data_IF_450541939671
#
_entry.id   IF_450541939671
#
_cell.length_a   1.000
_cell.length_b   1.000
_cell.length_c   1.000
_cell.angle_alpha   90.00
_cell.angle_beta   90.00
_cell.angle_gamma   90.00
#
_symmetry.space_group_name_H-M   'P 1'
#
loop_
_entity.id
_entity.type
_entity.pdbx_description
1 polymer ?
#
# COMPACT_ATOMS: atom_id res chain seq x y z
N UNK A 1 -9.68 -3.66 2.38
CA UNK A 1 -10.09 -3.66 3.83
C UNK A 1 -9.87 -2.29 4.02
N UNK A 2 -10.63 -1.92 4.66
CA UNK A 2 -10.84 -0.23 5.07
C UNK A 2 -12.13 -0.33 6.07
N UNK A 3 -12.42 0.70 6.95
CA UNK A 3 -13.45 1.13 7.49
C UNK A 3 -13.75 2.20 6.27
N UNK A 4 -15.30 2.04 6.21
CA UNK A 4 -16.07 2.89 5.38
C UNK A 4 -16.30 4.02 6.27
N UNK A 5 -15.73 5.57 5.89
CA UNK A 5 -16.67 6.30 6.98
C UNK A 5 -17.62 7.39 5.85
N UNK A 6 -18.85 6.77 6.49
CA UNK A 6 -20.04 7.02 5.42
C UNK A 6 -20.96 7.66 6.60
N UNK A 7 -21.29 9.05 6.60
CA UNK A 7 -21.85 10.21 7.58
C UNK A 7 -22.91 9.44 7.64
N UNK A 8 -24.01 9.27 6.57
CA UNK A 8 -25.66 8.35 6.63
C UNK A 8 -25.57 7.08 7.30
N UNK A 9 -24.39 6.05 7.73
CA UNK A 9 -24.51 5.23 8.12
C UNK A 9 -23.87 5.14 9.92
N UNK A 10 -24.91 4.21 10.67
CA UNK A 10 -23.75 4.25 12.24
C UNK A 10 -22.17 4.12 12.37
N UNK A 11 -21.57 5.03 12.94
CA UNK A 11 -20.61 5.39 13.37
C UNK A 11 -19.79 3.88 13.67
N UNK A 12 -18.60 3.68 12.81
CA UNK A 12 -18.30 2.51 13.54
C UNK A 12 -17.84 2.34 14.69
N UNK A 13 -18.10 1.29 15.41
CA UNK A 13 -17.74 1.01 16.94
C UNK A 13 -15.84 0.64 17.56
N UNK A 14 -15.99 0.94 18.67
CA UNK A 14 -14.20 0.79 19.18
C UNK A 14 -13.52 -0.88 19.08
N UNK A 15 -14.98 -1.26 18.69
CA UNK A 15 -14.60 -2.89 18.69
C UNK A 15 -14.10 -3.31 17.39
N UNK A 16 -15.25 -2.60 16.20
CA UNK A 16 -14.52 -2.55 14.66
C UNK A 16 -13.61 -1.52 14.92
N UNK A 17 -12.70 -0.47 15.11
CA UNK A 17 -11.74 0.13 15.03
C UNK A 17 -9.87 -0.81 15.35
N UNK A 18 -11.17 -1.52 16.74
CA UNK A 18 -9.65 -2.40 17.43
C UNK A 18 -9.55 -3.49 16.57
N UNK A 19 -10.54 -4.27 15.53
CA UNK A 19 -10.33 -5.54 14.58
C UNK A 19 -9.10 -4.85 13.27
N UNK A 20 -9.82 -3.91 13.24
CA UNK A 20 -9.26 -3.09 11.91
C UNK A 20 -7.87 -2.66 12.21
N UNK A 21 -7.46 -2.25 13.46
CA UNK A 21 -5.97 -2.00 13.90
C UNK A 21 -5.04 -3.31 13.98
N UNK A 22 -5.91 -4.58 13.91
CA UNK A 22 -5.20 -5.56 14.03
C UNK A 22 -5.36 -6.34 12.84
N UNK A 23 -6.07 -5.96 12.06
CA UNK A 23 -5.69 -6.60 10.85
C UNK A 23 -4.82 -5.61 9.95
N UNK A 24 -4.43 -4.56 10.31
CA UNK A 24 -3.37 -3.24 9.43
C UNK A 24 -2.09 -3.99 10.29
N UNK A 25 -2.28 -4.10 11.17
CA UNK A 25 -0.87 -5.03 11.97
C UNK A 25 -0.61 -6.24 11.43
N UNK A 26 -1.86 -7.18 11.08
CA UNK A 26 -1.42 -8.62 10.46
C UNK A 26 -0.67 -8.42 9.15
N UNK A 27 -1.77 -7.10 8.50
CA UNK A 27 -0.50 -7.22 6.77
C UNK A 27 0.69 -6.37 6.94
N UNK A 28 0.55 -5.46 7.37
CA UNK A 28 1.89 -4.74 7.69
C UNK A 28 3.09 -5.89 8.03
N UNK A 29 3.12 -7.32 9.00
CA UNK A 29 4.17 -8.30 9.43
C UNK A 29 4.14 -9.37 7.68
N UNK A 30 2.61 -9.37 7.05
CA UNK A 30 2.72 -9.82 6.03
C UNK A 30 3.44 -9.20 4.88
N UNK A 31 3.34 -7.78 4.83
CA UNK A 31 4.15 -6.95 3.74
C UNK A 31 5.25 -7.09 3.69
N UNK A 32 6.12 -7.03 4.96
CA UNK A 32 7.60 -7.50 5.66
C UNK A 32 7.98 -8.42 5.45
N UNK A 33 7.07 -9.60 5.34
CA UNK A 33 7.27 -10.83 5.28
C UNK A 33 7.88 -11.05 3.41
N UNK A 34 6.86 -10.60 2.88
CA UNK A 34 7.49 -10.20 1.41
C UNK A 34 8.32 -9.69 0.75
N UNK A 35 8.60 -8.21 1.49
CA UNK A 35 9.72 -7.57 1.45
C UNK A 35 11.04 -8.10 1.26
N UNK A 36 11.18 -9.39 2.32
CA UNK A 36 12.15 -9.63 2.41
C UNK A 36 12.43 -11.63 2.14
N UNK A 37 11.64 -11.73 1.53
CA UNK A 37 11.32 -12.80 0.45
C UNK A 37 12.14 -12.00 -1.06
N UNK A 38 11.26 -10.73 -1.76
CA UNK A 38 11.98 -10.36 -2.59
C UNK A 38 13.26 -10.08 -2.58
N UNK A 39 13.47 -9.00 -1.65
CA UNK A 39 14.97 -9.27 -0.95
C UNK A 39 16.02 -10.33 -1.33
N UNK A 40 15.92 -11.56 -0.84
CA UNK A 40 16.33 -12.61 -0.72
C UNK A 40 16.61 -13.50 -1.91
N UNK A 41 15.50 -13.34 -2.84
CA UNK A 41 15.35 -13.75 -4.25
C UNK A 41 16.24 -12.59 -4.97
N UNK A 42 16.38 -11.39 -4.97
CA UNK A 42 17.04 -10.80 -5.53
C UNK A 42 18.30 -10.56 -5.61
N UNK A 43 18.97 -10.86 -4.52
CA UNK A 43 20.16 -11.19 -4.05
C UNK A 43 20.69 -12.28 -5.10
N UNK A 44 20.25 -13.36 -4.17
CA UNK A 44 20.48 -14.57 -4.62
C UNK A 44 20.94 -14.87 -6.35
N UNK A 45 19.52 -14.03 -6.85
CA UNK A 45 19.32 -13.59 -8.46
C UNK A 45 20.79 -12.69 -8.73
N UNK A 46 21.21 -12.19 -8.31
CA UNK A 46 22.42 -11.27 -8.64
C UNK A 46 23.74 -12.33 -8.60
N UNK A 47 23.43 -12.66 -6.81
CA UNK A 47 24.79 -13.60 -7.07
C UNK A 47 25.23 -15.06 -7.68
N UNK A 48 23.96 -15.47 -8.49
CA UNK A 48 23.72 -16.80 -9.37
C UNK A 48 24.16 -16.03 -10.97
N UNK A 49 23.76 -15.02 -10.88
CA UNK A 49 23.98 -14.22 -12.42
C UNK A 49 25.76 -14.18 -12.49
N UNK A 50 26.67 -13.13 -11.30
CA UNK A 50 27.82 -13.28 -11.26
C UNK A 50 28.88 -14.38 -11.03
N UNK A 51 28.14 -15.36 -10.18
CA UNK A 51 28.79 -16.81 -10.87
C UNK A 51 28.54 -17.81 -11.94
N UNK A 52 27.77 -17.36 -12.58
CA UNK A 52 27.27 -17.81 -14.02
C UNK A 52 28.55 -16.61 -15.13
N UNK A 53 28.51 -15.70 -14.38
CA UNK A 53 29.20 -15.15 -15.83
C UNK A 53 30.52 -15.45 -15.28
N UNK A 54 31.11 -15.33 -14.32
CA UNK A 54 32.72 -15.43 -14.03
C UNK A 54 32.95 -17.07 -14.36
N UNK A 55 32.18 -18.30 -14.01
CA UNK A 55 32.40 -19.11 -13.95
C UNK A 55 32.26 -20.01 -15.43
N UNK A 56 31.40 -19.60 -16.56
CA UNK A 56 30.71 -19.97 -17.70
C UNK A 56 31.10 -19.05 -18.75
N UNK A 57 30.47 -17.98 -18.68
CA UNK A 57 30.26 -16.84 -20.02
C UNK A 57 31.99 -16.96 -20.15
N UNK A 58 32.52 -15.96 -19.32
CA UNK A 58 34.19 -15.47 -19.76
C UNK A 58 35.09 -16.67 -20.37
N UNK A 59 35.14 -17.53 -19.70
CA UNK A 59 35.81 -18.66 -20.49
C UNK A 59 34.83 -19.65 -21.64
N UNK A 60 33.73 -19.42 -21.86
CA UNK A 60 33.43 -19.80 -22.87
C UNK A 60 33.28 -19.06 -24.13
N UNK A 61 33.05 -17.31 -24.08
CA UNK A 61 33.65 -16.70 -24.90
C UNK A 61 35.20 -16.22 -25.31
N UNK A 62 35.69 -16.97 -24.30
CA UNK A 62 37.02 -16.33 -24.67
C UNK A 62 38.04 -17.68 -25.41
N UNK A 63 37.28 -19.15 -25.45
CA UNK A 63 37.14 -20.16 -26.30
C UNK A 63 37.04 -20.57 -27.89
N UNK A 64 37.59 -19.95 -28.13
CA UNK A 64 37.31 -19.93 -30.01
C UNK A 64 37.00 -20.82 -30.39
N UNK A 65 36.92 -22.36 -29.89
CA UNK A 65 36.42 -23.91 -29.84
C UNK A 65 35.08 -24.27 -29.65
N UNK A 66 34.44 -23.43 -28.70
CA UNK A 66 32.99 -22.89 -28.19
C UNK A 66 32.12 -21.79 -29.39
N UNK A 67 32.39 -21.55 -30.08
CA UNK A 67 32.04 -20.53 -30.99
C UNK A 67 30.47 -21.29 -31.70
N UNK A 68 29.41 -21.02 -31.62
CA UNK A 68 27.94 -21.76 -32.09
C UNK A 68 27.21 -23.07 -31.17
N UNK A 69 28.14 -23.47 -29.57
CA UNK A 69 27.66 -23.90 -29.32
C UNK A 69 26.59 -24.01 -28.37
N UNK A 70 25.80 -24.88 -27.93
CA UNK A 70 24.33 -24.23 -26.64
C UNK A 70 24.90 -23.60 -25.60
N UNK A 71 25.68 -23.73 -24.73
CA UNK A 71 26.31 -22.52 -23.94
C UNK A 71 26.96 -21.17 -24.16
N UNK A 72 27.42 -21.17 -26.12
CA UNK A 72 27.79 -20.03 -26.31
C UNK A 72 26.21 -19.27 -26.49
N UNK A 73 25.43 -19.90 -27.04
CA UNK A 73 23.79 -19.00 -27.40
C UNK A 73 23.59 -18.69 -26.09
N UNK A 74 23.07 -19.41 -24.66
CA UNK A 74 22.68 -19.33 -23.76
C UNK A 74 23.55 -18.02 -22.98
N UNK A 75 25.04 -17.74 -23.26
CA UNK A 75 25.87 -16.75 -22.76
C UNK A 75 25.14 -15.31 -23.76
N UNK A 76 24.82 -15.33 -24.65
CA UNK A 76 24.47 -14.56 -25.36
C UNK A 76 23.06 -14.34 -25.25
N UNK A 77 21.99 -14.36 -24.96
CA UNK A 77 20.72 -14.81 -24.17
C UNK A 77 20.47 -14.28 -22.78
N UNK A 78 21.55 -14.55 -22.35
CA UNK A 78 21.56 -13.88 -20.48
C UNK A 78 21.23 -12.39 -20.18
N UNK A 79 21.91 -11.31 -21.39
CA UNK A 79 21.30 -9.79 -21.21
C UNK A 79 19.08 -9.81 -21.02
N UNK A 80 18.95 -10.63 -22.05
CA UNK A 80 17.86 -10.73 -22.05
C UNK A 80 16.91 -11.33 -21.17
N UNK A 81 17.57 -12.40 -20.61
CA UNK A 81 17.04 -13.33 -19.22
C UNK A 81 16.84 -12.42 -18.34
N UNK A 82 18.03 -11.43 -17.91
CA UNK A 82 18.27 -10.72 -16.52
C UNK A 82 17.00 -9.56 -17.00
N UNK A 83 16.60 -9.04 -17.87
CA UNK A 83 16.25 -8.13 -18.53
C UNK A 83 14.72 -8.64 -18.35
N UNK A 84 13.99 -9.62 -18.84
CA UNK A 84 12.78 -10.19 -17.98
C UNK A 84 12.35 -10.73 -16.68
N UNK A 85 13.60 -10.90 -16.21
CA UNK A 85 13.40 -11.38 -14.71
C UNK A 85 13.78 -10.16 -13.85
N UNK A 86 13.55 -9.24 -14.29
CA UNK A 86 13.67 -7.71 -14.13
C UNK A 86 12.73 -7.44 -13.53
N UNK A 87 12.01 -6.89 -14.64
CA UNK A 87 11.13 -6.53 -15.55
C UNK A 87 9.34 -7.12 -14.60
N UNK A 88 9.44 -8.43 -15.10
CA UNK A 88 8.44 -9.45 -14.25
C UNK A 88 9.20 -9.31 -12.45
N UNK A 89 9.74 -9.30 -11.98
CA UNK A 89 10.08 -9.33 -10.67
C UNK A 89 10.05 -7.61 -10.00
N UNK A 90 10.09 -6.78 -10.74
CA UNK A 90 9.91 -5.04 -9.85
C UNK A 90 8.07 -5.14 -10.55
N UNK A 91 7.37 -5.49 -11.34
CA UNK A 91 6.24 -5.14 -11.56
C UNK A 91 5.21 -6.04 -10.20
N UNK A 92 5.81 -7.22 -9.95
CA UNK A 92 5.54 -8.13 -9.19
C UNK A 92 5.38 -7.74 -8.28
N UNK A 93 6.60 -7.04 -7.67
CA UNK A 93 7.14 -6.11 -6.28
C UNK A 93 6.06 -5.28 -6.32
N UNK A 94 5.99 -4.30 -7.68
CA UNK A 94 5.65 -3.08 -7.01
C UNK A 94 3.73 -3.27 -6.90
N UNK A 95 2.97 -4.31 -7.47
CA UNK A 95 1.69 -4.83 -7.88
C UNK A 95 1.17 -5.45 -6.21
N UNK A 96 2.68 -6.33 -5.22
CA UNK A 96 2.38 -7.24 -4.26
C UNK A 96 2.90 -6.52 -3.14
N UNK A 97 3.36 -5.53 -2.67
CA UNK A 97 4.41 -4.80 -2.35
C UNK A 97 3.78 -3.20 -1.71
N UNK A 98 4.46 -2.42 -2.92
CA UNK A 98 4.37 -1.12 -3.12
C UNK A 98 2.97 -0.46 -3.12
N UNK A 99 2.21 -1.06 -4.14
CA UNK A 99 0.08 -1.07 -3.86
C UNK A 99 -0.52 -1.37 -2.03
N UNK A 100 -0.29 -2.34 -1.86
CA UNK A 100 -0.64 -2.60 -0.72
C UNK A 100 0.02 -1.37 0.32
N UNK A 101 1.21 -1.31 0.03
CA UNK A 101 1.67 -0.88 1.83
C UNK A 101 1.31 1.11 1.53
N UNK A 102 1.14 1.19 0.21
CA UNK A 102 0.85 2.75 -0.15
C UNK A 102 -1.35 2.58 0.54
N UNK A 103 -2.05 1.18 0.20
CA UNK A 103 -3.30 0.95 1.06
C UNK A 103 -3.10 1.36 2.66
N UNK A 104 -2.53 0.85 3.27
CA UNK A 104 -1.83 0.19 4.15
C UNK A 104 -2.14 1.77 4.93
N UNK A 105 -1.06 2.27 4.65
CA UNK A 105 -0.46 3.96 5.08
C UNK A 105 -2.13 5.01 4.76
N UNK A 106 -2.52 5.01 3.97
CA UNK A 106 -4.08 5.97 4.18
C UNK A 106 -5.06 4.71 5.00
N UNK A 107 -4.94 3.74 5.08
CA UNK A 107 -5.78 3.09 5.93
C UNK A 107 -5.52 3.86 7.39
N UNK A 108 -4.04 3.50 7.66
CA UNK A 108 -3.44 3.85 8.72
C UNK A 108 -3.84 5.65 9.32
N UNK A 109 -3.92 6.72 8.42
CA UNK A 109 -3.70 7.93 8.32
C UNK A 109 -5.63 7.80 9.00
N UNK A 110 -6.10 7.56 8.07
CA UNK A 110 -8.03 7.16 8.33
C UNK A 110 -7.98 7.00 9.74
N UNK A 111 -7.34 5.92 10.15
CA UNK A 111 -7.67 5.59 12.11
C UNK A 111 -6.88 6.77 12.77
N UNK A 112 -6.15 7.38 12.39
CA UNK A 112 -5.90 8.61 13.45
C UNK A 112 -6.91 8.96 14.16
N UNK A 113 -6.88 9.97 14.86
CA UNK A 113 -7.10 10.70 15.60
C UNK A 113 -7.31 12.30 15.07
N UNK A 114 -8.16 12.73 14.57
CA UNK A 114 -8.70 13.88 13.85
C UNK A 114 -7.97 15.08 14.69
N UNK A 115 -7.15 15.80 14.07
CA UNK A 115 -6.81 17.04 14.64
C UNK A 115 -7.66 18.16 15.47
N UNK A 116 -7.38 18.89 16.45
CA UNK A 116 -8.59 19.83 17.23
C UNK A 116 -8.97 20.71 16.05
N UNK A 117 -7.80 21.17 15.52
CA UNK A 117 -8.21 22.41 14.63
C UNK A 117 -9.23 21.83 13.33
N UNK A 118 -9.39 20.63 12.64
CA UNK A 118 -10.01 20.09 11.30
C UNK A 118 -11.47 19.91 11.96
N UNK A 119 -11.56 19.17 13.43
CA UNK A 119 -12.48 19.34 14.11
C UNK A 119 -13.24 20.74 14.11
N UNK A 120 -12.94 22.02 14.60
CA UNK A 120 -12.84 23.15 15.14
C UNK A 120 -13.38 23.99 13.38
N UNK A 121 -12.83 23.62 12.24
CA UNK A 121 -13.36 24.26 11.14
C UNK A 121 -14.19 23.54 10.39
N UNK A 122 -15.07 22.10 11.53
CA UNK A 122 -15.64 21.14 10.50
C UNK A 122 -16.89 22.34 12.17
N UNK A 123 -16.83 22.13 12.92
CA UNK A 123 -17.91 22.76 13.94
C UNK A 123 -18.75 23.48 13.69
N UNK A 124 -19.04 24.66 12.84
CA UNK A 124 -20.07 25.63 12.01
C UNK A 124 -21.13 24.84 11.35
N UNK A 125 -20.38 23.87 10.57
CA UNK A 125 -20.81 23.07 9.39
C UNK A 125 -21.75 21.80 9.93
N UNK A 126 -21.57 21.47 11.20
CA UNK A 126 -21.81 20.61 12.13
C UNK A 126 -23.37 20.89 12.79
N UNK A 127 -23.36 22.24 12.83
CA UNK A 127 -24.86 22.84 13.56
C UNK A 127 -25.01 23.38 12.44
N UNK A 128 -24.72 23.34 11.41
CA UNK A 128 -26.41 24.18 10.28
C UNK A 128 -26.79 22.78 9.54
N UNK A 129 -25.83 21.32 9.34
CA UNK A 129 -26.33 20.73 8.89
C UNK A 129 -26.79 19.60 9.78
N UNK A 130 -27.64 18.90 9.94
CA UNK A 130 -28.47 17.87 11.29
C UNK A 130 -27.96 16.62 10.73
N UNK A 131 -27.28 16.14 9.71
CA UNK A 131 -26.65 14.61 9.15
C UNK A 131 -25.46 14.81 10.04
N UNK A 132 -24.54 15.78 10.22
CA UNK A 132 -23.53 16.36 10.10
C UNK A 132 -23.57 15.86 12.00
N UNK A 133 -24.13 17.05 12.70
CA UNK A 133 -24.22 17.23 13.90
C UNK A 133 -24.91 15.82 14.60
N UNK A 134 -25.68 14.86 13.91
CA UNK A 134 -25.95 13.94 14.50
C UNK A 134 -24.88 13.01 14.77
N UNK A 135 -24.24 12.81 13.74
CA UNK A 135 -22.88 11.73 13.13
C UNK A 135 -22.08 12.14 14.36
N UNK A 136 -21.32 13.25 14.69
CA UNK A 136 -20.82 13.93 15.74
C UNK A 136 -21.41 13.50 16.87
N UNK A 137 -22.54 13.82 17.62
CA UNK A 137 -23.17 12.75 18.89
C UNK A 137 -22.99 11.48 19.17
N UNK A 138 -23.17 10.83 17.97
CA UNK A 138 -23.30 9.41 18.16
C UNK A 138 -21.67 8.88 18.16
N UNK A 139 -20.98 9.45 17.98
CA UNK A 139 -19.34 9.18 17.86
C UNK A 139 -18.86 9.49 19.37
N UNK A 140 -19.25 10.79 19.71
CA UNK A 140 -19.12 11.55 21.06
C UNK A 140 -20.13 10.21 22.27
N UNK A 141 -21.11 9.62 22.11
CA UNK A 141 -21.98 8.87 22.89
C UNK A 141 -21.14 7.72 23.13
N UNK A 142 -20.24 7.00 22.31
CA UNK A 142 -19.01 6.18 22.03
C UNK A 142 -18.08 6.20 22.82
N UNK A 143 -17.89 7.28 23.48
CA UNK A 143 -16.84 7.83 24.51
C UNK A 143 -15.45 7.62 23.71
N UNK A 144 -15.75 8.22 22.28
CA UNK A 144 -14.59 8.24 21.21
C UNK A 144 -13.86 9.54 20.59
N UNK A 145 -13.05 9.84 20.55
CA UNK A 145 -12.75 10.86 19.49
C UNK A 145 -13.10 10.56 17.72
N UNK A 146 -12.83 11.61 17.42
CA UNK A 146 -13.45 11.95 15.74
C UNK A 146 -12.42 11.03 14.84
N UNK A 147 -11.99 10.07 13.79
CA UNK A 147 -11.21 9.49 13.20
C UNK A 147 -10.39 10.29 12.23
N UNK A 148 -10.07 10.75 11.47
CA UNK A 148 -9.20 11.50 10.42
C UNK A 148 -10.21 11.35 9.18
N UNK A 149 -10.42 9.90 8.95
CA UNK A 149 -11.59 9.65 7.70
C UNK A 149 -12.55 9.85 8.32
N UNK A 150 -13.19 10.02 8.85
CA UNK A 150 -14.31 10.40 9.64
C UNK A 150 -14.56 12.05 9.18
N UNK A 151 -13.73 12.84 9.53
CA UNK A 151 -13.77 14.13 9.12
C UNK A 151 -13.42 14.49 7.57
N UNK A 152 -12.78 13.44 6.63
CA UNK A 152 -12.41 13.37 5.19
C UNK A 152 -13.84 12.93 4.70
N UNK A 153 -14.70 12.04 5.48
CA UNK A 153 -15.99 11.75 5.07
C UNK A 153 -17.07 13.19 5.44
N UNK A 154 -16.83 13.62 6.54
CA UNK A 154 -17.53 14.86 6.71
C UNK A 154 -17.59 16.22 5.78
N UNK A 155 -16.02 16.00 5.60
CA UNK A 155 -15.98 17.29 4.08
C UNK A 155 -16.16 17.13 2.92
N UNK A 156 -16.33 15.81 2.66
CA UNK A 156 -16.64 15.00 1.28
C UNK A 156 -18.11 15.29 1.07
N UNK A 157 -18.78 15.09 1.97
CA UNK A 157 -20.35 15.20 1.82
C UNK A 157 -20.63 16.73 1.98
N UNK A 158 -19.75 17.63 2.47
CA UNK A 158 -20.03 19.01 2.49
C UNK A 158 -19.58 19.51 0.78
N UNK A 159 -18.98 19.36 0.38
CA UNK A 159 -18.34 19.78 -0.86
C UNK A 159 -19.53 19.13 -1.99
N UNK A 160 -20.49 17.76 -1.91
CA UNK A 160 -21.32 17.60 -2.45
C UNK A 160 -22.72 18.01 -2.39
N UNK A 161 -22.84 18.65 -1.08
CA UNK A 161 -24.34 19.29 -1.00
C UNK A 161 -24.06 20.80 -0.81
N UNK A 162 -23.05 21.62 -0.47
CA UNK A 162 -22.82 22.97 -0.90
C UNK A 162 -22.60 23.06 -2.10
N UNK A 163 -22.44 22.47 -2.95
CA UNK A 163 -21.28 22.48 -4.02
C UNK A 163 -22.89 22.64 -4.97
N UNK A 164 -23.53 22.30 -4.70
CA UNK A 164 -25.15 22.10 -5.39
C UNK A 164 -26.01 23.25 -5.04
N UNK A 165 -25.60 24.50 -3.71
CA UNK A 165 -25.92 25.29 -4.04
C UNK A 165 -25.39 26.65 -4.73
N UNK A 166 -24.61 26.30 -5.55
CA UNK A 166 -24.07 27.30 -6.43
C UNK A 166 -24.29 27.08 -8.02
#
# INVERSE_FOLDING_TARGET
>A
MGLDFDITSAPPDSARIAAVRAELLAEHQRLRSLDKRFLIVAVTALITIVCFVLLVAVPVVNDPNTEGDIVFIAVYALPYLVVSVFVVGNTMHHSRVEVPRKALRTAEAALQEGAQEDIDALRDACRAHAPLGTYQRQVASQGRALLQGELDAMRHWLDEHDGQAR
#
